data_IF_693403788372
#
_entry.id   IF_693403788372
#
_cell.length_a   1.000
_cell.length_b   1.000
_cell.length_c   1.000
_cell.angle_alpha   90.00
_cell.angle_beta   90.00
_cell.angle_gamma   90.00
#
_symmetry.space_group_name_H-M   'P 1'
#
loop_
_entity.id
_entity.type
_entity.pdbx_description
1 polymer ?
#
# COMPACT_ATOMS: atom_id res chain seq x y z
N UNK A 1 -18.81 -0.68 -0.55
CA UNK A 1 -17.75 -0.50 -0.16
C UNK A 1 -17.19 -1.61 0.74
N UNK A 2 -16.13 -2.13 0.42
CA UNK A 2 -15.03 -3.41 1.09
C UNK A 2 -14.14 -2.19 2.35
N UNK A 3 -14.12 -2.74 3.73
CA UNK A 3 -13.91 -2.45 4.69
C UNK A 3 -12.42 -3.40 4.78
N UNK A 4 -11.62 -3.41 5.61
CA UNK A 4 -10.39 -3.81 6.69
C UNK A 4 -11.47 -4.59 8.04
N UNK A 5 -11.52 -6.10 7.66
CA UNK A 5 -11.92 -6.35 8.78
C UNK A 5 -11.16 -6.55 10.40
N UNK A 6 -9.71 -6.17 10.25
CA UNK A 6 -8.59 -5.88 11.17
C UNK A 6 -8.20 -4.95 10.86
N UNK A 7 -7.21 -3.76 11.89
CA UNK A 7 -6.01 -3.40 11.68
C UNK A 7 -5.15 -3.37 12.77
N UNK A 8 -4.33 -4.38 13.13
CA UNK A 8 -3.36 -4.38 13.95
C UNK A 8 -2.56 -3.43 14.35
N UNK A 9 -2.18 -3.38 15.65
CA UNK A 9 -1.39 -1.84 16.21
C UNK A 9 -0.24 -2.82 17.07
N UNK A 10 1.10 -2.56 16.44
CA UNK A 10 2.19 -2.89 16.33
C UNK A 10 2.38 -4.29 16.11
N UNK A 11 3.91 -4.62 16.07
CA UNK A 11 4.65 -5.79 14.97
C UNK A 11 3.95 -6.91 15.26
N UNK A 12 3.97 -7.26 16.49
CA UNK A 12 3.35 -8.50 16.76
C UNK A 12 1.80 -8.88 17.00
N UNK A 13 0.95 -7.69 16.99
CA UNK A 13 -0.69 -7.59 16.46
C UNK A 13 -0.34 -8.24 14.95
N UNK A 14 0.32 -7.29 13.87
CA UNK A 14 0.49 -7.43 12.49
C UNK A 14 1.09 -9.57 12.05
N UNK A 15 1.83 -9.60 13.11
CA UNK A 15 2.32 -11.21 13.07
C UNK A 15 0.98 -11.92 13.05
N UNK A 16 0.06 -11.58 14.00
CA UNK A 16 -0.79 -12.16 14.36
C UNK A 16 -1.50 -12.39 13.43
N UNK A 17 -2.29 -11.30 13.05
CA UNK A 17 -3.54 -11.17 11.86
C UNK A 17 -2.70 -11.38 10.77
N UNK A 18 -1.60 -11.33 10.06
CA UNK A 18 -1.35 -11.36 8.56
C UNK A 18 -0.70 -12.51 8.11
N UNK A 19 0.52 -12.72 9.79
CA UNK A 19 1.27 -13.88 9.32
C UNK A 19 2.66 -13.13 10.09
N UNK A 20 4.39 -13.70 9.75
CA UNK A 20 5.20 -13.47 9.68
C UNK A 20 5.99 -13.86 8.68
N UNK A 21 6.32 -12.66 7.39
CA UNK A 21 7.13 -12.92 6.44
C UNK A 21 8.63 -13.68 6.61
N UNK A 22 8.83 -13.58 7.37
CA UNK A 22 10.14 -14.19 8.35
C UNK A 22 10.55 -14.41 9.40
N UNK A 23 9.61 -15.97 9.47
CA UNK A 23 10.03 -16.46 10.75
C UNK A 23 11.11 -16.95 11.38
N UNK A 24 12.44 -17.19 11.00
CA UNK A 24 13.12 -17.89 11.31
C UNK A 24 13.96 -16.24 11.51
N UNK A 25 14.07 -15.06 11.63
CA UNK A 25 14.96 -13.62 11.11
C UNK A 25 16.16 -13.67 10.49
N UNK A 26 15.79 -14.49 9.63
CA UNK A 26 17.22 -14.39 8.63
C UNK A 26 16.67 -13.49 6.73
N UNK A 27 16.23 -12.77 7.34
CA UNK A 27 15.89 -11.88 6.10
C UNK A 27 15.63 -12.16 4.60
N UNK A 28 15.06 -13.74 4.65
CA UNK A 28 14.81 -14.77 3.35
C UNK A 28 13.43 -14.89 3.88
N UNK A 29 12.71 -14.42 2.18
CA UNK A 29 11.38 -14.81 2.29
C UNK A 29 10.60 -15.66 2.58
N UNK A 30 10.26 -16.20 3.66
CA UNK A 30 9.34 -17.53 4.05
C UNK A 30 8.26 -18.09 2.66
N UNK A 31 8.61 -19.31 1.82
CA UNK A 31 7.72 -19.61 1.00
C UNK A 31 6.69 -19.83 1.37
N UNK A 32 6.28 -20.33 2.62
CA UNK A 32 4.84 -20.81 2.54
C UNK A 32 4.01 -19.46 3.23
N UNK A 33 4.69 -18.62 3.33
CA UNK A 33 4.04 -16.80 3.63
C UNK A 33 3.70 -16.57 2.41
N UNK A 34 4.41 -16.69 1.29
CA UNK A 34 4.52 -16.01 0.21
C UNK A 34 3.23 -16.38 -0.91
N UNK A 35 3.51 -17.70 -0.82
CA UNK A 35 2.30 -19.03 -1.20
C UNK A 35 1.02 -18.77 -0.62
N UNK A 36 0.69 -18.90 0.71
CA UNK A 36 -0.51 -18.93 1.11
C UNK A 36 -0.77 -17.46 1.52
N UNK A 37 -0.35 -16.17 1.72
CA UNK A 37 -0.93 -14.81 1.87
C UNK A 37 -0.79 -14.06 0.66
N UNK A 38 0.16 -13.76 -0.06
CA UNK A 38 0.64 -13.19 -1.21
C UNK A 38 -0.50 -13.65 -2.51
N UNK A 39 -1.35 -12.35 -2.69
CA UNK A 39 -1.65 -12.56 -4.27
C UNK A 39 -1.69 -11.29 -5.23
N UNK A 40 -2.32 -11.67 -6.85
CA UNK A 40 -2.11 -11.25 -7.67
C UNK A 40 -3.90 -10.55 -8.10
N UNK A 41 -3.96 -9.14 -7.75
CA UNK A 41 -5.43 -8.59 -8.07
C UNK A 41 -5.24 -7.78 -9.33
N UNK A 42 -6.64 -8.28 -10.33
CA UNK A 42 -6.60 -7.28 -11.43
C UNK A 42 -7.28 -5.35 -10.95
N UNK A 43 -6.37 -4.63 -10.82
CA UNK A 43 -6.73 -3.27 -10.40
C UNK A 43 -8.04 -2.59 -11.75
N UNK A 44 -8.65 -2.19 -10.90
CA UNK A 44 -10.02 -1.50 -12.32
C UNK A 44 -9.52 -0.42 -13.09
N UNK A 45 -8.28 0.23 -13.12
CA UNK A 45 -7.97 0.79 -14.08
C UNK A 45 -6.32 1.07 -14.06
N UNK A 46 -5.35 1.22 -15.16
CA UNK A 46 -4.36 1.10 -14.88
C UNK A 46 -3.42 2.05 -14.52
N UNK A 47 -2.90 1.73 -13.72
CA UNK A 47 -1.67 2.66 -12.81
C UNK A 47 -0.34 2.98 -13.56
N UNK A 48 0.39 3.83 -13.21
CA UNK A 48 1.77 4.22 -14.06
C UNK A 48 2.88 3.72 -13.11
N UNK A 49 3.65 3.15 -13.32
CA UNK A 49 4.79 2.76 -12.76
C UNK A 49 5.85 4.15 -12.31
N UNK A 50 5.51 4.67 -11.18
CA UNK A 50 6.03 5.39 -10.83
C UNK A 50 7.85 5.89 -11.01
N UNK A 51 8.80 4.20 -10.99
CA UNK A 51 10.03 3.93 -11.82
C UNK A 51 10.24 3.80 -13.16
N UNK A 52 9.27 3.56 -13.57
CA UNK A 52 9.46 3.76 -15.15
C UNK A 52 7.68 4.42 -15.54
N UNK A 53 7.45 5.81 -15.70
CA UNK A 53 6.09 6.28 -15.67
C UNK A 53 5.56 5.90 -17.51
N UNK A 54 6.39 4.99 -18.25
CA UNK A 54 5.71 5.09 -19.41
C UNK A 54 5.29 3.73 -19.54
N UNK A 55 5.22 2.92 -18.36
CA UNK A 55 4.88 1.16 -17.94
C UNK A 55 3.61 1.55 -17.30
N UNK A 56 2.73 0.72 -17.70
CA UNK A 56 1.16 0.58 -17.07
C UNK A 56 1.69 -0.88 -16.54
N UNK A 57 0.62 -0.51 -14.99
CA UNK A 57 0.25 -1.98 -14.48
C UNK A 57 -1.07 -1.62 -14.36
N UNK A 58 -1.79 -3.32 -15.13
CA UNK A 58 -3.23 -3.67 -14.46
C UNK A 58 -3.32 -4.74 -12.90
N UNK A 59 -2.52 -4.52 -12.11
CA UNK A 59 -2.24 -5.76 -11.46
C UNK A 59 -1.23 -5.18 -10.29
N UNK A 60 -1.42 -5.70 -8.92
CA UNK A 60 -1.28 -5.48 -7.87
C UNK A 60 -0.64 -6.72 -7.12
N UNK A 61 0.32 -6.74 -6.58
CA UNK A 61 0.68 -7.99 -5.90
C UNK A 61 0.41 -7.49 -4.18
N UNK A 62 -0.18 -8.08 -3.33
CA UNK A 62 -1.06 -7.76 -1.95
C UNK A 62 -1.17 -9.11 -1.09
N UNK A 63 -0.91 -8.32 0.38
CA UNK A 63 -1.28 -10.01 1.25
C UNK A 63 -2.85 -9.60 0.85
N UNK A 64 -3.58 -11.33 0.73
CA UNK A 64 -5.16 -11.69 0.18
C UNK A 64 -6.08 -10.80 1.34
N UNK A 65 -5.84 -10.76 2.38
CA UNK A 65 -6.67 -10.06 3.89
C UNK A 65 -7.46 -8.78 3.33
N UNK A 66 -6.21 -7.94 2.50
CA UNK A 66 -6.77 -6.25 2.19
C UNK A 66 -7.00 -5.72 0.87
N UNK A 67 -6.55 -7.15 0.17
CA UNK A 67 -6.73 -7.12 -1.78
C UNK A 67 -7.98 -6.78 -2.07
N UNK A 68 -9.01 -6.74 -1.61
CA UNK A 68 -10.87 -6.09 -1.81
C UNK A 68 -11.18 -5.16 -1.08
N UNK A 69 -10.27 -4.82 -0.01
CA UNK A 69 -10.27 -3.08 0.07
C UNK A 69 -9.44 -2.04 -0.18
N UNK A 70 -8.47 -2.45 -0.76
CA UNK A 70 -7.53 -1.94 -1.57
C UNK A 70 -7.92 -1.21 -3.21
N UNK A 71 -8.70 -2.56 -4.03
CA UNK A 71 -9.30 -2.79 -5.16
C UNK A 71 -10.52 -2.04 -4.91
N UNK A 72 -11.25 -1.63 -3.83
CA UNK A 72 -12.68 -1.05 -3.75
C UNK A 72 -12.13 0.57 -3.44
N UNK A 73 -11.15 1.06 -2.87
CA UNK A 73 -10.45 2.27 -2.83
C UNK A 73 -10.10 2.47 -4.25
N UNK A 74 -9.22 1.56 -5.01
CA UNK A 74 -9.10 2.53 -6.17
C UNK A 74 -10.37 2.25 -7.21
N UNK A 75 -11.22 1.59 -6.69
CA UNK A 75 -12.48 1.82 -7.74
C UNK A 75 -12.89 3.01 -7.54
N UNK A 76 -13.26 3.67 -5.98
CA UNK A 76 -13.70 4.73 -5.85
C UNK A 76 -13.10 6.14 -5.77
N UNK A 77 -11.53 5.69 -5.96
CA UNK A 77 -10.26 7.06 -6.85
C UNK A 77 -11.06 7.35 -8.25
N UNK A 78 -11.12 6.24 -8.81
CA UNK A 78 -11.57 6.15 -10.29
C UNK A 78 -12.43 6.40 -10.73
N UNK A 79 -13.76 6.55 -9.85
CA UNK A 79 -15.08 7.44 -9.65
C UNK A 79 -15.04 8.74 -9.53
N UNK A 80 -13.82 9.02 -9.33
CA UNK A 80 -14.26 10.60 -8.16
C UNK A 80 -14.50 11.77 -9.41
N UNK A 81 -13.47 11.20 -10.84
CA UNK A 81 -13.87 12.24 -11.89
C UNK A 81 -13.55 11.76 -13.04
N UNK A 82 -13.55 10.50 -13.19
CA UNK A 82 -13.06 9.28 -14.11
C UNK A 82 -11.08 9.14 -14.74
N UNK A 83 -10.81 8.38 -15.07
CA UNK A 83 -9.54 7.83 -14.62
C UNK A 83 -8.75 8.31 -15.94
N UNK A 84 -9.49 9.45 -17.02
CA UNK A 84 -8.65 9.96 -17.76
C UNK A 84 -8.10 11.37 -17.15
N UNK A 85 -9.40 11.56 -16.79
CA UNK A 85 -9.18 13.00 -15.51
C UNK A 85 -7.63 12.77 -14.96
N UNK A 86 -7.54 11.36 -13.70
CA UNK A 86 -6.37 10.94 -13.04
C UNK A 86 -5.38 11.24 -13.90
N UNK A 87 -5.20 10.36 -15.04
CA UNK A 87 -4.06 10.78 -15.67
C UNK A 87 -3.70 11.63 -15.90
N UNK A 88 -4.25 12.78 -16.57
CA UNK A 88 -4.35 14.09 -16.91
C UNK A 88 -3.52 14.93 -15.52
N UNK A 89 -4.37 14.64 -14.24
CA UNK A 89 -4.07 15.25 -12.96
C UNK A 89 -2.33 14.24 -12.80
N UNK A 90 -2.14 13.25 -12.91
CA UNK A 90 -0.75 12.41 -12.76
C UNK A 90 -1.28 12.33 -11.43
N UNK A 91 -2.12 11.51 -11.03
CA UNK A 91 -2.94 10.58 -9.87
C UNK A 91 -2.94 10.00 -10.04
N UNK A 92 -2.36 8.51 -10.78
CA UNK A 92 -2.45 7.50 -11.22
C UNK A 92 -1.15 7.17 -10.74
N UNK A 93 0.03 7.26 -10.35
CA UNK A 93 0.87 6.52 -9.53
C UNK A 93 1.02 5.76 -8.88
N UNK A 94 1.50 4.35 -9.15
CA UNK A 94 1.95 3.63 -8.00
C UNK A 94 3.20 3.23 -7.87
N UNK A 95 3.53 3.38 -6.52
CA UNK A 95 4.77 3.33 -5.65
C UNK A 95 5.54 1.99 -5.28
N UNK A 96 4.41 0.93 -5.59
CA UNK A 96 4.67 -0.47 -4.85
C UNK A 96 3.24 -0.78 -3.92
N UNK A 97 3.22 -1.90 -3.58
CA UNK A 97 2.37 -2.63 -2.16
C UNK A 97 3.59 -4.01 -2.03
N UNK A 98 3.60 -5.14 -2.35
CA UNK A 98 4.20 -6.03 -1.37
C UNK A 98 5.59 -5.76 -1.99
N UNK A 99 7.02 -5.53 -0.85
CA UNK A 99 8.23 -5.55 -1.46
C UNK A 99 8.55 -6.03 0.07
N UNK A 100 9.56 -7.48 -0.03
CA UNK A 100 10.51 -8.21 0.84
C UNK A 100 11.32 -7.21 0.91
N UNK A 101 11.55 -6.69 2.05
CA UNK A 101 12.95 -5.66 1.85
C UNK A 101 12.58 -5.12 3.12
N UNK A 102 14.58 -4.87 4.28
CA UNK A 102 14.62 -3.88 5.25
C UNK A 102 13.77 -2.48 4.96
N UNK A 103 13.79 -1.85 5.81
CA UNK A 103 13.35 -0.27 6.13
C UNK A 103 14.64 0.16 5.87
N UNK A 104 14.85 1.40 5.37
CA UNK A 104 16.01 2.28 4.80
C UNK A 104 16.83 2.51 5.88
N UNK A 105 18.11 2.48 6.49
CA UNK A 105 18.80 2.43 7.34
C UNK A 105 18.34 2.07 9.22
N UNK A 106 17.42 0.95 9.33
CA UNK A 106 17.40 -0.18 9.92
C UNK A 106 17.39 -1.32 9.68
N UNK A 107 17.44 -2.24 10.81
CA UNK A 107 17.68 -3.46 11.06
C UNK A 107 16.39 -4.44 10.61
N UNK A 108 15.09 -3.80 10.74
CA UNK A 108 13.80 -3.98 10.49
C UNK A 108 12.77 -4.37 9.05
N UNK A 109 11.73 -5.26 8.87
CA UNK A 109 11.24 -5.47 7.46
C UNK A 109 10.55 -3.91 7.52
N UNK A 110 10.51 -3.88 6.38
CA UNK A 110 9.72 -2.56 5.86
C UNK A 110 7.60 -3.15 6.03
N UNK A 111 7.29 -2.44 5.99
CA UNK A 111 5.61 -3.09 6.54
C UNK A 111 5.10 -3.80 4.97
N UNK A 112 5.96 -3.17 4.19
CA UNK A 112 5.53 -4.04 2.96
C UNK A 112 5.78 -5.06 2.58
N UNK A 113 6.77 -6.09 3.62
CA UNK A 113 7.39 -7.44 3.36
C UNK A 113 6.21 -8.20 3.68
N UNK A 114 5.28 -7.27 4.43
CA UNK A 114 3.71 -8.23 4.64
C UNK A 114 2.98 -7.97 3.30
N UNK A 115 3.22 -6.77 2.26
CA UNK A 115 1.99 -7.04 1.30
C UNK A 115 0.48 -5.92 1.95
N UNK A 116 0.90 -5.17 2.76
CA UNK A 116 -0.17 -4.54 3.95
C UNK A 116 -0.09 -3.34 3.72
N UNK A 117 0.98 -2.54 2.82
CA UNK A 117 0.61 -1.07 2.20
C UNK A 117 0.94 -1.22 1.01
N UNK A 118 0.84 -0.03 0.61
CA UNK A 118 0.49 0.52 -0.62
C UNK A 118 0.70 1.78 -0.94
N UNK A 119 2.19 2.43 -1.50
CA UNK A 119 2.52 3.53 -2.08
C UNK A 119 2.10 4.00 -3.52
N UNK A 120 1.34 5.60 -3.09
CA UNK A 120 0.60 6.04 -4.79
C UNK A 120 1.07 7.63 -4.28
N UNK A 121 1.17 8.27 -5.83
CA UNK A 121 1.74 9.24 -6.02
C UNK A 121 3.16 9.30 -5.54
N UNK A 122 3.80 8.85 -5.15
CA UNK A 122 5.43 9.45 -4.57
C UNK A 122 5.89 10.92 -5.10
N UNK A 123 5.74 11.22 -6.65
CA UNK A 123 5.76 12.68 -6.85
C UNK A 123 5.67 14.12 -6.10
N UNK A 124 4.08 13.42 -5.67
CA UNK A 124 2.91 14.41 -5.03
C UNK A 124 3.56 14.81 -3.40
N UNK A 125 3.96 13.08 -3.06
CA UNK A 125 4.13 13.13 -1.23
C UNK A 125 5.20 11.64 -1.06
N UNK A 126 6.34 12.95 -1.43
CA UNK A 126 7.64 11.89 -1.01
C UNK A 126 7.89 12.01 0.76
N UNK A 127 8.64 11.01 0.88
CA UNK A 127 9.18 10.40 2.04
C UNK A 127 9.23 11.68 2.85
N UNK A 128 9.36 12.19 4.38
CA UNK A 128 10.06 13.30 4.97
C UNK A 128 9.66 14.33 4.37
N UNK A 129 8.75 14.93 3.27
CA UNK A 129 7.93 16.10 3.09
C UNK A 129 6.48 16.17 3.09
N UNK A 130 6.06 17.33 3.19
CA UNK A 130 4.89 17.97 3.20
C UNK A 130 4.05 17.29 1.91
N UNK A 131 2.86 16.43 2.42
CA UNK A 131 2.26 15.83 1.36
C UNK A 131 1.51 16.79 0.61
N UNK A 132 1.48 16.41 -0.76
CA UNK A 132 0.77 17.16 -1.68
C UNK A 132 -0.68 15.96 -2.29
N UNK A 133 -0.58 14.57 -1.61
CA UNK A 133 -1.87 13.96 -1.90
C UNK A 133 -2.97 14.41 -1.98
N UNK A 134 -4.25 14.17 -2.84
CA UNK A 134 -5.20 14.86 -3.00
C UNK A 134 -6.10 13.80 -1.72
N UNK A 135 -6.93 15.02 -1.49
CA UNK A 135 -7.64 14.29 -0.31
C UNK A 135 -8.95 13.13 -0.71
N UNK A 136 -9.22 13.37 -1.87
CA UNK A 136 -10.16 12.30 -2.13
C UNK A 136 -9.57 10.86 -2.46
N UNK A 137 -8.54 10.88 -2.69
CA UNK A 137 -7.56 9.32 -2.37
C UNK A 137 -7.40 8.90 -1.11
N UNK A 138 -7.01 9.78 -0.23
CA UNK A 138 -6.80 10.06 1.31
C UNK A 138 -8.18 9.46 2.14
N UNK A 139 -8.83 10.26 1.27
CA UNK A 139 -10.76 9.85 2.22
C UNK A 139 -10.71 8.08 1.67
N UNK A 140 -10.72 7.98 0.21
CA UNK A 140 -11.40 6.82 -0.27
C UNK A 140 -10.25 5.55 0.55
N UNK A 141 -9.32 5.62 0.86
CA UNK A 141 -8.37 4.93 1.33
C UNK A 141 -8.39 4.84 3.37
N UNK A 142 -8.82 5.53 3.58
CA UNK A 142 -9.23 5.76 5.38
C UNK A 142 -10.63 5.64 5.64
N UNK A 143 -11.55 5.50 4.59
CA UNK A 143 -13.04 4.84 4.75
C UNK A 143 -12.61 3.45 4.50
N UNK A 144 -11.94 2.96 4.07
CA UNK A 144 -11.63 1.63 4.25
C UNK A 144 -10.60 0.96 5.53
N UNK A 145 -10.12 1.71 6.02
CA UNK A 145 -9.75 1.40 7.62
C UNK A 145 -8.12 1.25 6.86
N UNK A 146 -7.45 1.66 5.84
CA UNK A 146 -6.37 2.34 5.86
C UNK A 146 -5.78 3.54 6.82
N UNK A 147 -4.32 3.26 7.26
CA UNK A 147 -3.94 4.71 7.81
C UNK A 147 -2.87 5.38 6.99
N UNK A 148 -3.03 6.43 6.99
CA UNK A 148 -2.52 6.98 5.55
C UNK A 148 -1.04 7.98 6.46
N UNK A 149 -0.20 7.36 5.86
CA UNK A 149 1.31 8.43 6.66
C UNK A 149 1.61 9.80 6.30
N UNK A 150 0.73 10.25 5.77
CA UNK A 150 1.02 11.73 5.67
C UNK A 150 0.41 12.49 7.20
N UNK A 151 0.10 12.38 7.80
CA UNK A 151 -0.44 12.55 9.22
C UNK A 151 0.60 12.32 10.22
N UNK A 152 1.49 11.17 9.78
CA UNK A 152 2.90 10.77 11.12
C UNK A 152 3.77 11.89 11.48
N UNK A 153 4.06 11.96 12.49
CA UNK A 153 5.50 12.84 13.16
C UNK A 153 6.60 13.11 11.97
N UNK A 154 6.47 11.44 11.33
CA UNK A 154 7.51 11.53 9.90
C UNK A 154 6.81 11.20 8.90
N UNK A 155 6.50 12.64 7.62
CA UNK A 155 5.47 12.26 6.84
C UNK A 155 5.75 10.88 6.06
N UNK A 156 4.95 10.12 5.87
CA UNK A 156 5.00 9.81 4.31
C UNK A 156 3.88 10.11 3.55
N UNK A 157 3.77 10.72 2.90
CA UNK A 157 2.43 11.63 2.40
C UNK A 157 1.71 10.70 0.90
N UNK A 158 2.92 9.48 0.58
CA UNK A 158 2.83 8.67 -0.60
C UNK A 158 1.90 7.27 0.03
N UNK A 159 1.79 6.89 1.66
CA UNK A 159 2.27 5.47 2.14
C UNK A 159 0.52 5.45 2.99
N UNK A 160 0.07 4.60 2.49
CA UNK A 160 -1.51 4.03 3.08
C UNK A 160 -1.28 2.16 3.69
N UNK A 161 -1.23 2.13 4.67
CA UNK A 161 -1.30 0.66 5.16
C UNK A 161 -2.43 0.25 6.16
N UNK A 162 -2.87 -0.79 6.21
CA UNK A 162 -3.35 -1.51 6.81
C UNK A 162 -2.66 -2.18 8.42
N UNK A 163 -2.08 -1.30 9.19
CA UNK A 163 -2.03 -1.32 10.06
C UNK A 163 -1.57 -0.54 11.01
N UNK A 164 -1.38 -0.05 12.14
CA UNK A 164 -0.99 0.95 13.70
C UNK A 164 0.50 0.53 13.43
N UNK A 165 1.16 1.54 14.35
CA UNK A 165 1.93 1.47 15.18
C UNK A 165 3.57 0.73 14.83
N UNK A 166 3.75 0.76 13.54
CA UNK A 166 4.87 0.19 13.00
C UNK A 166 5.51 0.85 11.77
#
# INVERSE_FOLDING_TARGET
MITLCKVPDGLEAINVVYGCPDKDENFILDADFFDTKIRVYEIPFPLRLSWKPHVLTRYIQCHRDIGEALIDALHEMGQYKGVDWLGEKRYDYYGGCFNFRKKRGQGELSIHSWGIAVDLNPHLAPFKKKSHQPMFIVKAFEDRGFSWGGNWLVPDGMHFQAAHGY
#
